data_IF_756297372305
#
_entry.id   IF_756297372305
#
_cell.length_a   1.000
_cell.length_b   1.000
_cell.length_c   1.000
_cell.angle_alpha   90.00
_cell.angle_beta   90.00
_cell.angle_gamma   90.00
#
_symmetry.space_group_name_H-M   'P 1'
#
loop_
_entity.id
_entity.type
_entity.pdbx_description
1 polymer ?
2 non-polymer ?
3 non-polymer ?
4 water ?
#
# COMPACT_ATOMS: atom_id res chain seq x y z
N UNK A 1 -5.87 -5.45 -0.58
CA UNK A 1 -6.99 -5.60 0.43
C UNK A 1 -8.38 -5.69 -0.22
N UNK A 2 -8.54 -5.17 -1.43
CA UNK A 2 -9.79 -5.08 -2.20
C UNK A 2 -9.45 -5.00 -3.69
N UNK A 3 -10.45 -4.91 -4.62
CA UNK A 3 -10.20 -5.07 -6.07
C UNK A 3 -9.37 -3.95 -6.73
N UNK A 4 -9.28 -2.79 -6.08
CA UNK A 4 -8.41 -1.68 -6.51
C UNK A 4 -6.96 -2.04 -6.32
N UNK A 5 -6.63 -2.56 -5.14
CA UNK A 5 -5.27 -3.05 -4.78
C UNK A 5 -4.92 -4.27 -5.62
N UNK A 6 -5.90 -5.11 -5.95
CA UNK A 6 -5.73 -6.25 -6.90
C UNK A 6 -5.22 -5.77 -8.28
N UNK A 7 -5.91 -4.82 -8.90
CA UNK A 7 -5.48 -4.27 -10.22
C UNK A 7 -4.09 -3.62 -10.08
N UNK A 8 -3.88 -2.78 -9.06
CA UNK A 8 -2.57 -2.12 -8.84
C UNK A 8 -1.45 -3.17 -8.75
N UNK A 9 -1.64 -4.23 -7.94
CA UNK A 9 -0.62 -5.27 -7.75
C UNK A 9 -0.34 -5.96 -9.09
N UNK A 10 -1.36 -6.24 -9.88
CA UNK A 10 -1.18 -6.92 -11.20
C UNK A 10 -0.30 -6.07 -12.12
N UNK A 11 -0.46 -4.76 -12.08
CA UNK A 11 0.40 -3.82 -12.86
C UNK A 11 1.80 -3.79 -12.28
N UNK A 12 1.97 -3.67 -10.95
CA UNK A 12 3.31 -3.59 -10.37
C UNK A 12 4.12 -4.85 -10.65
N UNK A 13 3.50 -6.03 -10.56
CA UNK A 13 4.25 -7.32 -10.58
C UNK A 13 4.73 -7.64 -11.99
N UNK A 14 4.19 -7.03 -13.04
CA UNK A 14 4.61 -7.37 -14.42
C UNK A 14 5.09 -6.15 -15.21
N UNK A 15 4.68 -4.93 -14.85
CA UNK A 15 4.88 -3.75 -15.74
C UNK A 15 5.69 -2.67 -15.06
N UNK A 16 6.49 -2.98 -14.04
CA UNK A 16 7.40 -1.97 -13.44
C UNK A 16 8.83 -2.49 -13.37
N UNK A 17 9.75 -1.53 -13.39
CA UNK A 17 11.19 -1.75 -13.14
C UNK A 17 11.63 -0.64 -12.18
N UNK A 18 12.77 -0.86 -11.56
CA UNK A 18 13.41 0.25 -10.80
C UNK A 18 14.37 0.95 -11.75
N UNK A 19 14.12 2.22 -12.03
CA UNK A 19 15.01 3.04 -12.87
C UNK A 19 15.89 3.93 -11.99
N UNK A 20 17.19 3.99 -12.30
CA UNK A 20 18.15 4.84 -11.56
C UNK A 20 18.84 5.76 -12.57
N UNK A 21 18.69 7.08 -12.35
CA UNK A 21 19.42 8.13 -13.10
C UNK A 21 20.36 8.82 -12.08
N UNK A 22 21.07 9.85 -12.53
CA UNK A 22 21.93 10.67 -11.63
C UNK A 22 21.07 11.51 -10.68
N UNK A 23 19.75 11.59 -10.91
CA UNK A 23 18.80 12.33 -10.03
C UNK A 23 18.08 11.41 -9.02
N UNK A 24 18.35 10.09 -8.99
CA UNK A 24 17.80 9.14 -8.00
C UNK A 24 17.19 7.88 -8.62
N UNK A 25 16.55 7.12 -7.75
CA UNK A 25 15.76 5.92 -8.07
C UNK A 25 14.29 6.31 -8.25
N UNK A 26 13.67 5.79 -9.33
CA UNK A 26 12.25 6.05 -9.68
C UNK A 26 11.55 4.72 -9.95
N UNK A 27 10.28 4.62 -9.56
CA UNK A 27 9.34 3.65 -10.13
C UNK A 27 9.25 4.00 -11.61
N UNK A 28 9.34 2.99 -12.48
CA UNK A 28 9.22 3.20 -13.94
C UNK A 28 8.20 2.17 -14.44
N UNK A 29 7.19 2.70 -15.14
CA UNK A 29 6.10 1.92 -15.75
C UNK A 29 6.54 1.53 -17.16
N UNK A 30 6.53 0.22 -17.41
CA UNK A 30 6.68 -0.30 -18.79
C UNK A 30 5.32 -0.42 -19.43
N UNK A 31 5.17 0.04 -20.67
CA UNK A 31 3.82 0.17 -21.30
C UNK A 31 3.65 -0.92 -22.38
N UNK A 32 4.65 -1.13 -23.25
CA UNK A 32 4.61 -2.18 -24.30
C UNK A 32 6.01 -2.29 -24.87
N UNK A 33 6.32 -3.44 -25.46
CA UNK A 33 7.62 -3.71 -26.13
C UNK A 33 8.73 -3.25 -25.17
N UNK A 34 9.62 -2.32 -25.56
CA UNK A 34 10.73 -1.87 -24.66
C UNK A 34 10.48 -0.40 -24.30
N UNK A 35 9.25 0.05 -24.31
CA UNK A 35 8.85 1.47 -24.10
C UNK A 35 8.31 1.59 -22.67
N UNK A 36 8.89 2.54 -21.94
CA UNK A 36 8.49 2.86 -20.55
C UNK A 36 8.32 4.36 -20.38
N UNK A 37 7.83 4.76 -19.24
CA UNK A 37 7.68 6.19 -18.87
C UNK A 37 8.29 6.48 -17.53
N UNK A 38 8.66 7.74 -17.38
CA UNK A 38 9.33 8.23 -16.12
C UNK A 38 9.09 9.73 -16.05
N UNK A 39 9.02 10.35 -14.85
CA UNK A 39 8.91 11.82 -14.80
C UNK A 39 10.09 12.49 -15.51
N UNK A 40 9.79 13.58 -16.22
CA UNK A 40 10.84 14.28 -16.99
C UNK A 40 11.93 14.81 -16.07
N UNK A 41 11.61 15.18 -14.82
CA UNK A 41 12.65 15.62 -13.85
C UNK A 41 13.68 14.52 -13.46
N UNK A 42 13.48 13.26 -13.85
CA UNK A 42 14.51 12.21 -13.69
C UNK A 42 15.73 12.48 -14.56
N UNK A 43 15.62 13.35 -15.59
CA UNK A 43 16.71 13.75 -16.50
C UNK A 43 17.41 12.52 -17.13
N UNK A 44 16.64 11.72 -17.87
CA UNK A 44 17.17 10.51 -18.51
C UNK A 44 18.26 10.93 -19.51
N UNK A 45 19.39 10.23 -19.50
CA UNK A 45 20.45 10.43 -20.50
C UNK A 45 20.62 9.26 -21.43
N UNK A 46 21.86 9.03 -21.89
CA UNK A 46 22.19 8.03 -22.90
C UNK A 46 22.23 6.61 -22.29
N UNK A 47 22.44 6.53 -20.97
CA UNK A 47 22.55 5.29 -20.16
C UNK A 47 21.68 5.47 -18.90
N UNK A 48 20.97 4.41 -18.53
CA UNK A 48 20.11 4.38 -17.32
C UNK A 48 20.36 3.02 -16.65
N UNK A 49 20.15 2.91 -15.35
CA UNK A 49 20.18 1.59 -14.68
C UNK A 49 18.73 1.10 -14.54
N UNK A 50 18.47 -0.15 -14.92
CA UNK A 50 17.13 -0.80 -14.89
C UNK A 50 17.30 -2.05 -14.02
N UNK A 51 16.73 -2.05 -12.82
CA UNK A 51 16.94 -3.14 -11.83
C UNK A 51 18.45 -3.38 -11.68
N UNK A 52 19.23 -2.31 -11.55
CA UNK A 52 20.70 -2.24 -11.28
C UNK A 52 21.54 -2.82 -12.42
N UNK A 53 20.99 -2.92 -13.63
CA UNK A 53 21.72 -3.31 -14.86
C UNK A 53 21.90 -2.09 -15.76
N UNK A 54 23.14 -1.84 -16.14
CA UNK A 54 23.47 -0.75 -17.10
C UNK A 54 22.77 -0.99 -18.43
N UNK A 55 21.97 -0.02 -18.88
CA UNK A 55 21.07 -0.17 -20.05
C UNK A 55 21.21 1.08 -20.96
N UNK A 56 21.49 0.86 -22.23
CA UNK A 56 21.49 1.96 -23.20
C UNK A 56 20.09 2.46 -23.44
N UNK A 57 19.94 3.77 -23.51
CA UNK A 57 18.67 4.44 -23.91
C UNK A 57 18.65 4.59 -25.44
N UNK A 58 17.71 3.92 -26.11
CA UNK A 58 17.60 3.98 -27.60
C UNK A 58 16.89 5.26 -28.02
N UNK A 59 15.96 5.80 -27.23
CA UNK A 59 15.26 7.07 -27.51
C UNK A 59 14.71 7.59 -26.18
N UNK A 60 14.67 8.89 -25.99
CA UNK A 60 13.99 9.53 -24.83
C UNK A 60 13.30 10.81 -25.31
N UNK A 61 12.00 10.95 -25.08
CA UNK A 61 11.22 12.13 -25.56
C UNK A 61 10.44 12.72 -24.39
N UNK A 62 10.79 13.95 -24.03
CA UNK A 62 10.08 14.73 -23.00
C UNK A 62 8.83 15.30 -23.64
N UNK A 63 7.66 14.81 -23.30
CA UNK A 63 6.40 15.26 -23.97
C UNK A 63 6.01 16.67 -23.57
N UNK A 64 5.44 17.40 -24.53
CA UNK A 64 4.81 18.72 -24.32
C UNK A 64 3.49 18.72 -25.06
N UNK A 65 2.49 19.47 -24.61
CA UNK A 65 1.22 19.60 -25.36
C UNK A 65 1.41 20.56 -26.56
N UNK A 66 0.35 20.71 -27.33
CA UNK A 66 0.43 21.51 -28.58
C UNK A 66 0.37 23.00 -28.25
N UNK A 67 0.11 23.40 -27.01
CA UNK A 67 0.49 24.78 -26.50
C UNK A 67 2.03 24.88 -26.21
N UNK A 68 2.83 23.82 -26.38
CA UNK A 68 4.28 23.80 -26.08
C UNK A 68 4.41 24.01 -24.57
N UNK A 69 3.53 23.38 -23.80
CA UNK A 69 3.60 23.36 -22.31
C UNK A 69 4.08 21.97 -21.83
N UNK A 70 4.99 21.95 -20.87
CA UNK A 70 5.50 20.73 -20.20
C UNK A 70 4.31 19.81 -19.82
N UNK A 71 4.44 18.49 -20.10
CA UNK A 71 3.53 17.46 -19.53
C UNK A 71 4.21 16.61 -18.45
N UNK A 72 5.51 16.72 -18.24
CA UNK A 72 6.28 16.03 -17.16
C UNK A 72 6.36 14.53 -17.38
N UNK A 73 6.03 14.05 -18.61
CA UNK A 73 6.20 12.62 -18.97
C UNK A 73 7.36 12.53 -19.96
N UNK A 74 8.33 11.67 -19.67
CA UNK A 74 9.35 11.25 -20.66
C UNK A 74 9.06 9.80 -21.07
N UNK A 75 8.99 9.55 -22.36
CA UNK A 75 8.84 8.20 -22.95
C UNK A 75 10.24 7.74 -23.30
N UNK A 76 10.63 6.60 -22.75
CA UNK A 76 12.00 6.02 -22.91
C UNK A 76 11.89 4.70 -23.65
N UNK A 77 12.67 4.52 -24.71
CA UNK A 77 12.83 3.18 -25.31
C UNK A 77 14.15 2.60 -24.82
N UNK A 78 14.11 1.44 -24.18
CA UNK A 78 15.26 0.82 -23.48
C UNK A 78 15.90 -0.25 -24.38
N UNK A 79 17.23 -0.33 -24.41
CA UNK A 79 17.96 -1.45 -25.07
C UNK A 79 17.98 -2.67 -24.17
N UNK A 80 16.80 -3.21 -23.91
CA UNK A 80 16.57 -4.33 -22.97
C UNK A 80 16.31 -5.59 -23.80
N UNK A 81 16.65 -6.75 -23.24
CA UNK A 81 16.51 -8.04 -23.95
C UNK A 81 15.14 -8.67 -23.74
N UNK A 82 14.17 -7.94 -23.19
CA UNK A 82 12.86 -8.50 -22.80
C UNK A 82 11.81 -7.43 -23.04
N UNK A 83 10.63 -7.79 -23.57
CA UNK A 83 9.48 -6.90 -23.75
C UNK A 83 8.62 -6.87 -22.48
N UNK A 84 7.92 -5.76 -22.30
CA UNK A 84 6.83 -5.62 -21.30
C UNK A 84 5.55 -6.22 -21.87
N UNK A 85 4.75 -6.78 -20.99
CA UNK A 85 3.33 -7.06 -21.28
C UNK A 85 2.72 -5.79 -21.86
N UNK A 86 1.97 -5.86 -22.94
CA UNK A 86 1.30 -4.70 -23.53
C UNK A 86 0.08 -4.33 -22.67
N UNK A 87 0.13 -3.17 -22.01
CA UNK A 87 -0.99 -2.64 -21.16
C UNK A 87 -1.64 -1.41 -21.79
N UNK A 88 -1.42 -1.12 -23.06
CA UNK A 88 -2.01 0.11 -23.67
C UNK A 88 -3.54 0.11 -23.62
N UNK A 89 -4.19 -1.05 -23.62
CA UNK A 89 -5.66 -1.09 -23.54
C UNK A 89 -6.18 -0.68 -22.17
N UNK A 90 -5.33 -0.49 -21.16
CA UNK A 90 -5.75 0.02 -19.82
C UNK A 90 -5.58 1.54 -19.69
N UNK A 91 -5.11 2.20 -20.76
CA UNK A 91 -4.87 3.66 -20.73
C UNK A 91 -6.16 4.38 -21.15
N UNK A 92 -6.52 5.47 -20.42
CA UNK A 92 -7.64 6.30 -20.85
C UNK A 92 -7.41 6.96 -22.19
N UNK A 93 -8.49 7.21 -22.93
CA UNK A 93 -8.39 7.94 -24.20
C UNK A 93 -8.53 9.46 -23.98
N UNK A 94 -9.13 9.91 -22.88
CA UNK A 94 -9.38 11.36 -22.66
C UNK A 94 -9.03 11.80 -21.24
N UNK A 95 -8.89 13.11 -21.06
CA UNK A 95 -8.71 13.73 -19.74
C UNK A 95 -10.00 13.47 -18.95
N UNK A 96 -9.88 13.16 -17.68
CA UNK A 96 -11.04 12.80 -16.84
C UNK A 96 -10.70 12.93 -15.37
N UNK A 97 -11.74 12.94 -14.54
CA UNK A 97 -11.67 12.76 -13.07
C UNK A 97 -11.98 11.30 -12.74
N UNK A 98 -11.55 10.83 -11.57
CA UNK A 98 -11.68 9.40 -11.21
C UNK A 98 -12.08 9.27 -9.76
N UNK A 99 -12.75 8.18 -9.44
CA UNK A 99 -12.90 7.82 -8.01
C UNK A 99 -11.94 6.69 -7.60
N UNK A 100 -11.56 6.72 -6.32
CA UNK A 100 -11.00 5.58 -5.58
C UNK A 100 -9.79 5.05 -6.34
N UNK A 101 -8.73 5.86 -6.38
CA UNK A 101 -7.44 5.48 -7.03
C UNK A 101 -6.46 4.96 -5.99
N UNK A 102 -5.46 4.22 -6.47
CA UNK A 102 -4.31 3.70 -5.70
C UNK A 102 -3.06 4.24 -6.37
N UNK A 103 -2.14 4.71 -5.57
CA UNK A 103 -0.76 5.07 -5.98
C UNK A 103 0.17 3.95 -5.52
N UNK A 104 0.90 3.33 -6.44
CA UNK A 104 1.79 2.20 -6.15
C UNK A 104 3.24 2.52 -6.51
N UNK A 105 4.15 2.20 -5.60
CA UNK A 105 5.59 2.53 -5.67
C UNK A 105 6.40 1.28 -5.42
N UNK A 106 7.49 1.10 -6.17
CA UNK A 106 8.45 0.04 -5.89
C UNK A 106 9.88 0.54 -6.12
N UNK A 107 10.59 0.85 -5.03
CA UNK A 107 12.02 1.21 -5.08
C UNK A 107 12.76 0.44 -3.99
N UNK A 108 14.09 0.61 -3.93
CA UNK A 108 14.94 0.10 -2.80
C UNK A 108 14.43 0.67 -1.45
N UNK A 109 14.11 1.95 -1.38
CA UNK A 109 13.58 2.69 -0.20
C UNK A 109 12.15 2.23 0.15
N UNK A 110 11.27 2.12 -0.85
CA UNK A 110 9.82 1.83 -0.66
C UNK A 110 9.40 0.63 -1.51
N UNK A 111 9.76 -0.62 -1.18
CA UNK A 111 9.29 -1.78 -1.92
C UNK A 111 7.84 -2.12 -1.55
N UNK A 112 7.09 -2.55 -2.57
CA UNK A 112 5.74 -3.10 -2.37
C UNK A 112 4.86 -2.11 -1.61
N UNK A 113 4.95 -0.82 -1.94
CA UNK A 113 4.15 0.26 -1.33
C UNK A 113 2.88 0.54 -2.14
N UNK A 114 1.72 0.56 -1.50
CA UNK A 114 0.40 0.85 -2.10
C UNK A 114 -0.33 1.86 -1.21
N UNK A 115 -0.89 2.90 -1.78
CA UNK A 115 -1.57 4.02 -1.03
C UNK A 115 -2.94 4.25 -1.62
N UNK A 116 -4.06 4.07 -0.88
CA UNK A 116 -5.38 4.45 -1.37
C UNK A 116 -5.46 5.99 -1.26
N UNK A 117 -5.52 6.67 -2.39
CA UNK A 117 -5.49 8.16 -2.42
C UNK A 117 -6.88 8.74 -2.58
N UNK A 118 -7.91 7.93 -2.83
CA UNK A 118 -9.29 8.40 -2.95
C UNK A 118 -9.53 9.10 -4.25
N UNK A 119 -10.29 10.18 -4.17
CA UNK A 119 -10.80 10.90 -5.35
C UNK A 119 -9.65 11.62 -6.09
N UNK A 120 -9.67 11.50 -7.41
CA UNK A 120 -8.67 12.15 -8.29
C UNK A 120 -9.36 13.23 -9.16
N UNK A 121 -8.91 14.47 -9.04
CA UNK A 121 -9.46 15.65 -9.76
C UNK A 121 -8.63 15.87 -11.04
N UNK A 122 -9.27 16.13 -12.16
CA UNK A 122 -8.60 16.74 -13.33
C UNK A 122 -8.28 18.18 -12.95
N UNK A 123 -7.10 18.40 -12.44
CA UNK A 123 -6.62 19.69 -11.87
C UNK A 123 -6.27 20.64 -13.01
N UNK A 124 -5.60 20.13 -14.04
CA UNK A 124 -5.19 20.88 -15.23
C UNK A 124 -3.83 21.51 -15.05
N UNK A 125 -3.82 22.85 -14.90
CA UNK A 125 -2.56 23.62 -14.82
C UNK A 125 -1.98 23.53 -13.40
N UNK A 126 -0.66 23.34 -13.33
CA UNK A 126 0.15 23.35 -12.10
C UNK A 126 1.50 23.98 -12.43
N UNK A 127 1.90 24.90 -11.60
CA UNK A 127 3.31 25.38 -11.56
C UNK A 127 4.10 24.39 -10.74
N UNK A 128 4.72 23.42 -11.42
CA UNK A 128 5.40 22.30 -10.81
C UNK A 128 6.89 22.60 -10.69
N UNK A 129 7.36 22.85 -9.47
CA UNK A 129 8.79 23.21 -9.27
C UNK A 129 9.20 24.45 -10.09
N UNK A 130 8.29 25.39 -10.32
CA UNK A 130 8.56 26.57 -11.17
C UNK A 130 8.26 26.36 -12.65
N UNK A 131 7.89 25.14 -13.08
CA UNK A 131 7.65 24.89 -14.51
C UNK A 131 6.14 24.79 -14.77
N UNK A 132 5.54 25.66 -15.60
CA UNK A 132 4.16 25.51 -15.96
C UNK A 132 3.96 24.09 -16.56
N UNK A 133 2.94 23.41 -16.08
CA UNK A 133 2.67 22.00 -16.46
C UNK A 133 1.17 21.83 -16.72
N UNK A 134 0.78 21.06 -17.74
CA UNK A 134 -0.63 20.78 -18.03
C UNK A 134 -0.96 19.31 -17.75
N UNK A 135 -2.26 19.00 -17.82
CA UNK A 135 -2.81 17.62 -17.67
C UNK A 135 -2.42 17.00 -16.33
N UNK A 136 -2.53 17.77 -15.28
CA UNK A 136 -2.22 17.31 -13.90
C UNK A 136 -3.50 16.77 -13.24
N UNK A 137 -3.34 15.61 -12.64
CA UNK A 137 -4.32 14.96 -11.73
C UNK A 137 -3.91 15.30 -10.31
N UNK A 138 -4.89 15.52 -9.44
CA UNK A 138 -4.60 15.81 -8.01
C UNK A 138 -5.39 14.87 -7.11
N UNK A 139 -4.75 14.48 -6.02
CA UNK A 139 -5.34 13.66 -4.93
C UNK A 139 -4.90 14.27 -3.62
N UNK A 140 -5.76 14.11 -2.61
CA UNK A 140 -5.57 14.72 -1.28
C UNK A 140 -4.89 13.67 -0.45
N UNK A 141 -3.65 13.33 -0.77
CA UNK A 141 -2.76 12.54 0.11
C UNK A 141 -1.41 13.24 0.23
N UNK A 142 -0.85 13.31 1.47
CA UNK A 142 0.48 13.86 1.71
C UNK A 142 1.63 12.94 1.29
N UNK A 143 1.81 12.87 -0.05
CA UNK A 143 2.92 12.14 -0.74
C UNK A 143 4.28 12.80 -0.40
N UNK A 144 5.34 11.98 -0.42
CA UNK A 144 6.70 12.31 0.04
C UNK A 144 7.68 11.97 -1.07
N UNK A 145 8.89 12.53 -0.97
CA UNK A 145 10.04 12.19 -1.83
C UNK A 145 10.23 10.66 -1.76
N UNK A 146 10.56 10.09 -2.91
CA UNK A 146 10.65 8.63 -3.13
C UNK A 146 9.45 8.06 -3.88
N UNK A 147 8.37 8.83 -4.06
CA UNK A 147 7.13 8.33 -4.70
C UNK A 147 7.04 8.74 -6.17
N UNK A 148 7.95 9.59 -6.68
CA UNK A 148 7.90 10.05 -8.09
C UNK A 148 8.07 8.84 -9.00
N UNK A 149 7.21 8.77 -10.05
CA UNK A 149 7.18 7.63 -10.98
C UNK A 149 6.11 6.63 -10.55
N UNK A 150 5.58 6.79 -9.34
CA UNK A 150 4.59 5.84 -8.82
C UNK A 150 3.42 5.77 -9.75
N UNK A 151 2.81 4.61 -9.83
CA UNK A 151 1.70 4.40 -10.80
C UNK A 151 0.36 4.68 -10.14
N UNK A 152 -0.45 5.50 -10.78
CA UNK A 152 -1.84 5.78 -10.34
C UNK A 152 -2.81 4.95 -11.18
N UNK A 153 -3.62 4.12 -10.50
CA UNK A 153 -4.60 3.23 -11.13
C UNK A 153 -5.96 3.38 -10.49
N UNK A 154 -6.96 3.05 -11.25
CA UNK A 154 -8.28 2.61 -10.74
C UNK A 154 -8.46 1.15 -11.16
N UNK A 155 -9.54 0.48 -10.74
CA UNK A 155 -9.90 -0.82 -11.37
C UNK A 155 -10.06 -0.58 -12.89
N UNK A 156 -9.21 -1.29 -13.61
CA UNK A 156 -9.20 -1.48 -15.03
C UNK A 156 -8.47 -0.39 -15.72
N UNK A 157 -8.01 0.69 -15.03
CA UNK A 157 -7.31 1.78 -15.77
C UNK A 157 -5.99 2.23 -15.12
N UNK A 158 -4.99 2.46 -15.96
CA UNK A 158 -3.69 3.06 -15.56
C UNK A 158 -3.76 4.52 -15.99
N UNK A 159 -3.87 5.45 -15.03
CA UNK A 159 -4.33 6.82 -15.38
C UNK A 159 -3.20 7.86 -15.28
N UNK A 160 -2.09 7.57 -14.64
CA UNK A 160 -1.05 8.61 -14.45
C UNK A 160 0.18 8.08 -13.76
N UNK A 161 1.22 8.95 -13.68
CA UNK A 161 2.44 8.70 -12.89
C UNK A 161 2.66 9.90 -11.97
N UNK A 162 2.94 9.59 -10.70
CA UNK A 162 3.17 10.63 -9.67
C UNK A 162 4.37 11.51 -10.06
N UNK A 163 4.22 12.84 -9.99
CA UNK A 163 5.32 13.79 -10.37
C UNK A 163 5.60 14.83 -9.27
N UNK A 164 4.77 14.96 -8.23
CA UNK A 164 5.05 15.98 -7.22
C UNK A 164 4.03 16.05 -6.11
N UNK A 165 4.25 16.98 -5.18
CA UNK A 165 3.33 17.19 -4.05
C UNK A 165 3.56 18.55 -3.41
N UNK A 166 2.64 19.01 -2.58
CA UNK A 166 2.81 20.30 -1.83
C UNK A 166 2.74 20.03 -0.32
N UNK A 167 2.89 18.80 0.12
CA UNK A 167 2.86 18.43 1.55
C UNK A 167 1.48 17.94 1.98
N UNK A 168 0.40 18.44 1.39
CA UNK A 168 -0.99 18.03 1.66
C UNK A 168 -1.66 17.32 0.46
N UNK A 169 -1.39 17.78 -0.76
CA UNK A 169 -1.86 17.16 -2.02
C UNK A 169 -0.69 16.51 -2.80
N UNK A 170 -1.05 15.53 -3.63
CA UNK A 170 -0.14 14.85 -4.57
C UNK A 170 -0.61 15.10 -5.96
N UNK A 171 0.33 15.08 -6.91
CA UNK A 171 0.05 15.43 -8.33
C UNK A 171 0.64 14.36 -9.27
N UNK A 172 -0.16 13.95 -10.23
CA UNK A 172 0.30 12.98 -11.23
C UNK A 172 0.14 13.61 -12.61
N UNK A 173 1.02 13.22 -13.53
CA UNK A 173 0.86 13.50 -14.98
C UNK A 173 -0.03 12.44 -15.61
N UNK A 174 -1.03 12.86 -16.35
CA UNK A 174 -1.93 11.93 -17.07
C UNK A 174 -1.15 11.01 -18.00
N UNK A 175 -1.61 9.77 -18.11
CA UNK A 175 -1.26 8.91 -19.26
C UNK A 175 -2.50 8.81 -20.15
N UNK A 176 -2.28 9.04 -21.41
CA UNK A 176 -3.30 8.94 -22.46
C UNK A 176 -2.87 7.90 -23.51
N UNK A 177 -3.83 7.13 -23.99
CA UNK A 177 -3.57 6.11 -25.05
C UNK A 177 -2.82 6.72 -26.25
N UNK A 178 -3.13 7.96 -26.60
CA UNK A 178 -2.54 8.62 -27.80
C UNK A 178 -1.05 8.89 -27.65
N UNK A 179 -0.47 8.79 -26.45
CA UNK A 179 0.99 8.99 -26.27
C UNK A 179 1.77 7.76 -26.83
N UNK A 180 1.12 6.62 -27.01
CA UNK A 180 1.78 5.29 -27.24
C UNK A 180 1.28 4.58 -28.51
N UNK A 181 0.76 5.32 -29.48
CA UNK A 181 0.41 4.76 -30.81
C UNK A 181 1.74 4.58 -31.57
N UNK B 2 10.97 6.22 6.36
CA UNK B 2 12.07 6.10 7.39
C UNK B 2 12.47 4.64 7.66
N UNK B 3 13.03 4.34 8.87
CA UNK B 3 13.07 2.96 9.38
C UNK B 3 11.69 2.35 9.70
N UNK B 4 10.61 3.14 9.55
CA UNK B 4 9.20 2.69 9.61
C UNK B 4 8.96 1.52 8.66
N UNK B 5 9.37 1.62 7.39
CA UNK B 5 9.29 0.53 6.38
C UNK B 5 10.14 -0.68 6.74
N UNK B 6 11.41 -0.54 7.17
CA UNK B 6 12.23 -1.63 7.73
C UNK B 6 11.46 -2.39 8.81
N UNK B 7 10.96 -1.64 9.79
CA UNK B 7 10.29 -2.21 10.97
C UNK B 7 9.08 -3.04 10.49
N UNK B 8 8.27 -2.46 9.63
CA UNK B 8 7.04 -3.13 9.14
C UNK B 8 7.46 -4.44 8.46
N UNK B 9 8.50 -4.40 7.61
CA UNK B 9 8.96 -5.63 6.91
C UNK B 9 9.49 -6.69 7.88
N UNK B 10 10.20 -6.27 8.94
CA UNK B 10 10.82 -7.14 9.96
C UNK B 10 9.72 -7.88 10.74
N UNK B 11 8.65 -7.15 11.02
CA UNK B 11 7.47 -7.77 11.69
C UNK B 11 6.71 -8.69 10.72
N UNK B 12 6.52 -8.25 9.47
CA UNK B 12 5.87 -9.06 8.40
C UNK B 12 6.62 -10.39 8.27
N UNK B 13 7.94 -10.33 8.12
CA UNK B 13 8.77 -11.50 7.74
C UNK B 13 8.73 -12.61 8.81
N UNK B 14 8.86 -12.26 10.07
CA UNK B 14 8.97 -13.27 11.14
C UNK B 14 7.64 -13.49 11.90
N UNK B 15 6.75 -12.48 11.95
CA UNK B 15 5.58 -12.55 12.86
C UNK B 15 4.21 -12.61 12.12
N UNK B 16 4.13 -12.62 10.81
CA UNK B 16 2.82 -12.54 10.13
C UNK B 16 2.60 -13.84 9.33
N UNK B 17 1.44 -14.50 9.52
CA UNK B 17 1.05 -15.73 8.80
C UNK B 17 -0.30 -15.51 8.16
N UNK B 18 -0.65 -16.40 7.22
CA UNK B 18 -1.99 -16.36 6.56
C UNK B 18 -2.93 -17.30 7.32
N UNK B 19 -3.98 -16.77 7.92
CA UNK B 19 -4.96 -17.58 8.67
C UNK B 19 -6.21 -17.72 7.83
N UNK B 20 -6.77 -18.92 7.70
CA UNK B 20 -8.02 -19.13 6.93
C UNK B 20 -9.04 -19.81 7.89
N UNK B 21 -10.15 -19.11 8.10
CA UNK B 21 -11.34 -19.58 8.86
C UNK B 21 -12.44 -19.92 7.84
N UNK B 22 -13.62 -20.28 8.34
CA UNK B 22 -14.82 -20.50 7.49
C UNK B 22 -15.10 -19.26 6.61
N UNK B 23 -14.69 -18.07 7.06
CA UNK B 23 -14.99 -16.79 6.36
C UNK B 23 -13.96 -16.48 5.25
N UNK B 24 -12.83 -17.13 5.23
CA UNK B 24 -11.73 -16.89 4.27
C UNK B 24 -10.45 -16.46 4.98
N UNK B 25 -9.61 -15.69 4.27
CA UNK B 25 -8.20 -15.48 4.68
C UNK B 25 -8.11 -14.11 5.38
N UNK B 26 -7.27 -14.15 6.42
CA UNK B 26 -6.99 -12.99 7.29
C UNK B 26 -5.46 -12.95 7.53
N UNK B 27 -4.92 -11.72 7.54
CA UNK B 27 -3.56 -11.45 8.01
C UNK B 27 -3.54 -11.74 9.52
N UNK B 28 -2.69 -12.62 9.98
CA UNK B 28 -2.65 -12.98 11.41
C UNK B 28 -1.28 -12.57 11.97
N UNK B 29 -1.28 -11.94 13.15
CA UNK B 29 -0.03 -11.62 13.86
C UNK B 29 0.25 -12.64 14.94
N UNK B 30 1.42 -13.31 14.86
CA UNK B 30 1.92 -14.08 16.00
C UNK B 30 2.68 -13.19 16.97
N UNK B 31 2.40 -13.35 18.26
CA UNK B 31 2.90 -12.41 19.30
C UNK B 31 4.04 -13.04 20.12
N UNK B 32 3.88 -14.28 20.53
CA UNK B 32 4.92 -15.05 21.28
C UNK B 32 4.47 -16.50 21.40
N UNK B 33 5.37 -17.45 21.69
CA UNK B 33 4.98 -18.87 21.88
C UNK B 33 4.07 -19.31 20.73
N UNK B 34 2.88 -19.90 21.02
CA UNK B 34 1.92 -20.26 19.94
C UNK B 34 0.67 -19.35 20.03
N UNK B 35 0.89 -18.14 20.47
CA UNK B 35 -0.20 -17.14 20.70
C UNK B 35 -0.21 -16.15 19.56
N UNK B 36 -1.39 -15.94 18.96
CA UNK B 36 -1.58 -15.02 17.81
C UNK B 36 -2.89 -14.25 18.01
N UNK B 37 -3.07 -13.24 17.19
CA UNK B 37 -4.30 -12.42 17.19
C UNK B 37 -4.87 -12.31 15.80
N UNK B 38 -6.20 -12.18 15.79
CA UNK B 38 -6.99 -12.08 14.52
C UNK B 38 -8.23 -11.26 14.89
N UNK B 39 -8.86 -10.53 13.96
CA UNK B 39 -10.12 -9.86 14.27
C UNK B 39 -11.21 -10.83 14.70
N UNK B 40 -12.04 -10.42 15.67
CA UNK B 40 -13.13 -11.30 16.19
C UNK B 40 -14.09 -11.68 15.05
N UNK B 41 -14.27 -10.80 14.06
CA UNK B 41 -15.20 -11.09 12.93
C UNK B 41 -14.71 -12.23 12.07
N UNK B 42 -13.47 -12.74 12.25
CA UNK B 42 -12.96 -13.90 11.47
C UNK B 42 -13.69 -15.19 11.86
N UNK B 43 -14.35 -15.22 13.00
CA UNK B 43 -15.18 -16.38 13.47
C UNK B 43 -14.29 -17.63 13.54
N UNK B 44 -13.25 -17.55 14.35
CA UNK B 44 -12.33 -18.67 14.61
C UNK B 44 -13.14 -19.85 15.21
N UNK B 45 -12.92 -21.04 14.65
CA UNK B 45 -13.55 -22.26 15.14
C UNK B 45 -12.59 -23.14 15.88
N UNK B 46 -12.82 -24.45 15.79
CA UNK B 46 -11.96 -25.46 16.49
C UNK B 46 -10.69 -25.68 15.68
N UNK B 47 -10.78 -25.51 14.37
CA UNK B 47 -9.68 -25.78 13.42
C UNK B 47 -9.49 -24.51 12.59
N UNK B 48 -8.24 -24.17 12.33
CA UNK B 48 -7.87 -23.04 11.43
C UNK B 48 -6.76 -23.52 10.48
N UNK B 49 -6.66 -22.90 9.29
CA UNK B 49 -5.49 -23.10 8.41
C UNK B 49 -4.46 -21.99 8.66
N UNK B 50 -3.21 -22.38 8.89
CA UNK B 50 -2.06 -21.43 9.09
C UNK B 50 -1.07 -21.70 7.94
N UNK B 51 -0.95 -20.79 6.99
CA UNK B 51 -0.11 -21.01 5.78
C UNK B 51 -0.53 -22.32 5.07
N UNK B 52 -1.84 -22.57 5.00
CA UNK B 52 -2.49 -23.69 4.27
C UNK B 52 -2.30 -25.01 5.03
N UNK B 53 -1.84 -25.00 6.28
CA UNK B 53 -1.72 -26.19 7.16
C UNK B 53 -2.93 -26.24 8.12
N UNK B 54 -3.72 -27.31 8.07
CA UNK B 54 -4.79 -27.59 9.08
C UNK B 54 -4.19 -27.62 10.50
N UNK B 55 -4.72 -26.76 11.41
CA UNK B 55 -4.13 -26.48 12.75
C UNK B 55 -5.26 -26.43 13.79
N UNK B 56 -5.14 -27.26 14.83
CA UNK B 56 -6.11 -27.22 15.95
C UNK B 56 -5.94 -25.88 16.64
N UNK B 57 -7.06 -25.22 16.96
CA UNK B 57 -7.05 -24.03 17.86
C UNK B 57 -7.34 -24.52 19.28
N UNK B 58 -6.34 -24.45 20.13
CA UNK B 58 -6.48 -24.96 21.52
C UNK B 58 -7.37 -24.04 22.38
N UNK B 59 -7.33 -22.74 22.09
CA UNK B 59 -8.04 -21.72 22.89
C UNK B 59 -8.30 -20.53 21.97
N UNK B 60 -9.49 -19.92 22.09
CA UNK B 60 -9.86 -18.63 21.44
C UNK B 60 -10.55 -17.78 22.50
N UNK B 61 -10.09 -16.54 22.65
CA UNK B 61 -10.63 -15.55 23.61
C UNK B 61 -11.04 -14.30 22.84
N UNK B 62 -12.35 -14.03 22.74
CA UNK B 62 -12.89 -12.80 22.14
C UNK B 62 -12.75 -11.69 23.20
N UNK B 63 -11.73 -10.84 23.06
CA UNK B 63 -11.39 -9.87 24.12
C UNK B 63 -12.50 -8.83 24.35
N UNK B 64 -12.71 -8.54 25.62
CA UNK B 64 -13.59 -7.44 26.12
C UNK B 64 -12.84 -6.70 27.22
N UNK B 65 -13.14 -5.43 27.42
CA UNK B 65 -12.46 -4.63 28.48
C UNK B 65 -13.23 -4.77 29.79
N UNK B 66 -12.80 -4.01 30.78
CA UNK B 66 -13.40 -4.13 32.13
C UNK B 66 -14.73 -3.41 32.24
N UNK B 67 -15.14 -2.63 31.23
CA UNK B 67 -16.51 -2.14 31.09
C UNK B 67 -17.40 -3.22 30.46
N UNK B 68 -16.86 -4.41 30.14
CA UNK B 68 -17.58 -5.50 29.43
C UNK B 68 -17.99 -5.04 28.03
N UNK B 69 -17.07 -4.37 27.35
CA UNK B 69 -17.27 -3.89 25.97
C UNK B 69 -16.31 -4.62 25.05
N UNK B 70 -16.81 -4.99 23.90
CA UNK B 70 -16.05 -5.61 22.79
C UNK B 70 -14.79 -4.79 22.49
N UNK B 71 -13.69 -5.52 22.21
CA UNK B 71 -12.43 -4.93 21.65
C UNK B 71 -12.12 -5.42 20.20
N UNK B 72 -12.86 -6.42 19.68
CA UNK B 72 -12.76 -6.91 18.29
C UNK B 72 -11.44 -7.63 18.03
N UNK B 73 -10.71 -8.01 19.07
CA UNK B 73 -9.45 -8.84 18.98
C UNK B 73 -9.80 -10.18 19.54
N UNK B 74 -9.46 -11.24 18.83
CA UNK B 74 -9.49 -12.60 19.36
C UNK B 74 -8.04 -13.09 19.51
N UNK B 75 -7.68 -13.52 20.74
CA UNK B 75 -6.38 -14.16 21.00
C UNK B 75 -6.54 -15.65 20.83
N UNK B 76 -5.71 -16.27 20.02
CA UNK B 76 -5.75 -17.74 19.76
C UNK B 76 -4.45 -18.38 20.26
N UNK B 77 -4.57 -19.61 20.76
CA UNK B 77 -3.42 -20.51 21.12
C UNK B 77 -3.46 -21.67 20.12
N UNK B 78 -2.42 -21.82 19.29
CA UNK B 78 -2.41 -22.77 18.15
C UNK B 78 -1.67 -24.08 18.53
N UNK B 79 -2.17 -25.23 18.07
CA UNK B 79 -1.46 -26.55 18.19
C UNK B 79 -0.46 -26.69 17.01
N UNK B 80 0.73 -26.09 17.13
CA UNK B 80 1.80 -26.14 16.09
C UNK B 80 3.19 -26.07 16.75
N UNK B 81 4.19 -26.71 16.11
CA UNK B 81 5.54 -26.84 16.70
C UNK B 81 6.25 -25.49 16.69
N UNK B 82 6.11 -24.74 15.60
CA UNK B 82 6.78 -23.43 15.42
C UNK B 82 6.36 -22.51 16.57
N UNK B 83 7.32 -21.84 17.20
CA UNK B 83 7.06 -20.78 18.18
C UNK B 83 7.30 -19.43 17.48
N UNK B 84 6.47 -18.43 17.77
CA UNK B 84 6.63 -17.09 17.17
C UNK B 84 7.75 -16.34 17.89
N UNK B 85 8.49 -15.54 17.14
CA UNK B 85 9.46 -14.57 17.71
C UNK B 85 8.69 -13.64 18.67
N UNK B 86 9.13 -13.53 19.94
CA UNK B 86 8.45 -12.68 20.96
C UNK B 86 8.59 -11.21 20.60
N UNK B 87 7.47 -10.51 20.42
CA UNK B 87 7.39 -9.08 20.07
C UNK B 87 6.60 -8.32 21.13
N UNK B 88 6.38 -8.92 22.30
CA UNK B 88 5.59 -8.25 23.37
C UNK B 88 6.23 -6.93 23.80
N UNK B 89 7.54 -6.82 23.68
CA UNK B 89 8.27 -5.57 24.04
C UNK B 89 8.00 -4.45 23.06
N UNK B 90 7.38 -4.72 21.89
CA UNK B 90 7.01 -3.66 20.92
C UNK B 90 5.54 -3.21 21.01
N UNK B 91 4.80 -3.75 22.00
CA UNK B 91 3.37 -3.42 22.22
C UNK B 91 3.30 -2.23 23.14
N UNK B 92 2.51 -1.21 22.78
CA UNK B 92 2.26 -0.05 23.64
C UNK B 92 1.63 -0.48 24.98
N UNK B 93 2.06 0.25 26.02
CA UNK B 93 1.60 0.04 27.43
C UNK B 93 0.26 0.75 27.59
N UNK B 94 0.03 1.84 26.85
CA UNK B 94 -1.16 2.70 27.02
C UNK B 94 -1.74 3.11 25.67
N UNK B 95 -2.99 3.59 25.70
CA UNK B 95 -3.72 4.17 24.55
C UNK B 95 -2.99 5.42 24.08
N UNK B 96 -2.86 5.63 22.77
CA UNK B 96 -2.09 6.79 22.24
C UNK B 96 -2.49 7.11 20.78
N UNK B 97 -2.14 8.31 20.31
CA UNK B 97 -2.13 8.74 18.89
C UNK B 97 -0.73 8.48 18.33
N UNK B 98 -0.61 8.37 17.00
CA UNK B 98 0.67 8.04 16.34
C UNK B 98 0.78 8.81 15.02
N UNK B 99 2.01 9.00 14.56
CA UNK B 99 2.31 9.49 13.19
C UNK B 99 2.95 8.39 12.34
N UNK B 100 2.81 8.50 11.04
CA UNK B 100 3.72 7.79 10.13
C UNK B 100 3.54 6.27 10.32
N UNK B 101 2.28 5.79 10.35
CA UNK B 101 2.01 4.34 10.51
C UNK B 101 1.96 3.65 9.14
N UNK B 102 2.22 2.35 9.16
CA UNK B 102 2.17 1.44 8.00
C UNK B 102 1.21 0.30 8.36
N UNK B 103 0.31 -0.03 7.44
CA UNK B 103 -0.58 -1.20 7.52
C UNK B 103 0.01 -2.27 6.58
N UNK B 104 0.30 -3.45 7.11
CA UNK B 104 0.98 -4.55 6.38
C UNK B 104 0.03 -5.76 6.23
N UNK B 105 -0.33 -6.02 4.97
CA UNK B 105 -1.32 -7.05 4.55
C UNK B 105 -0.58 -8.26 4.03
N UNK B 106 -1.03 -9.45 4.41
CA UNK B 106 -0.41 -10.69 3.95
C UNK B 106 -1.49 -11.77 3.80
N UNK B 107 -1.88 -12.05 2.55
CA UNK B 107 -2.81 -13.17 2.25
C UNK B 107 -2.29 -13.88 1.00
N UNK B 108 -2.99 -14.91 0.57
CA UNK B 108 -2.63 -15.58 -0.73
C UNK B 108 -2.82 -14.60 -1.89
N UNK B 109 -3.84 -13.78 -1.84
CA UNK B 109 -4.18 -12.79 -2.89
C UNK B 109 -3.22 -11.58 -2.84
N UNK B 110 -2.81 -11.16 -1.63
CA UNK B 110 -2.05 -9.91 -1.36
C UNK B 110 -0.83 -10.27 -0.52
N UNK B 111 0.19 -10.89 -1.11
CA UNK B 111 1.35 -11.30 -0.35
C UNK B 111 2.23 -10.09 -0.08
N UNK B 112 2.79 -9.98 1.08
CA UNK B 112 3.77 -8.86 1.29
C UNK B 112 3.33 -7.49 0.70
N UNK B 113 2.18 -6.90 1.08
CA UNK B 113 1.69 -5.55 0.64
C UNK B 113 1.79 -4.52 1.82
N UNK B 114 2.39 -3.35 1.62
CA UNK B 114 2.59 -2.29 2.65
C UNK B 114 1.86 -1.03 2.27
N UNK B 115 0.96 -0.57 3.16
CA UNK B 115 0.06 0.59 2.95
C UNK B 115 0.40 1.66 3.97
N UNK B 116 1.16 2.71 3.62
CA UNK B 116 1.42 3.86 4.47
C UNK B 116 0.06 4.51 4.71
N UNK B 117 -0.37 4.61 5.96
CA UNK B 117 -1.69 5.20 6.27
C UNK B 117 -1.49 6.59 6.89
N UNK B 118 -0.33 6.83 7.50
CA UNK B 118 0.07 8.14 8.03
C UNK B 118 -0.44 8.32 9.42
N UNK B 119 -1.15 9.41 9.63
CA UNK B 119 -1.60 9.82 10.96
C UNK B 119 -2.68 8.87 11.47
N UNK B 120 -2.47 8.44 12.70
CA UNK B 120 -3.38 7.52 13.45
C UNK B 120 -3.89 8.24 14.72
N UNK B 121 -5.22 8.34 14.83
CA UNK B 121 -5.91 8.94 16.01
C UNK B 121 -6.38 7.85 16.97
N UNK B 122 -6.23 8.06 18.29
CA UNK B 122 -7.03 7.37 19.32
C UNK B 122 -8.50 7.81 19.18
N UNK B 123 -9.30 7.06 18.44
CA UNK B 123 -10.69 7.39 18.03
C UNK B 123 -11.63 6.99 19.18
N UNK B 124 -11.35 5.85 19.82
CA UNK B 124 -12.03 5.32 20.98
C UNK B 124 -13.25 4.49 20.62
N UNK B 125 -14.46 5.03 20.83
CA UNK B 125 -15.73 4.28 20.70
C UNK B 125 -16.12 4.21 19.23
N UNK B 126 -16.54 3.03 18.76
CA UNK B 126 -17.10 2.83 17.42
C UNK B 126 -18.20 1.77 17.52
N UNK B 127 -19.32 2.07 16.89
CA UNK B 127 -20.37 1.07 16.69
C UNK B 127 -19.98 0.30 15.44
N UNK B 128 -19.35 -0.86 15.61
CA UNK B 128 -18.81 -1.65 14.48
C UNK B 128 -19.75 -2.80 14.11
N UNK B 129 -20.48 -2.66 13.00
CA UNK B 129 -21.42 -3.69 12.55
C UNK B 129 -22.56 -3.90 13.53
N UNK B 130 -22.88 -2.83 14.28
CA UNK B 130 -23.93 -2.83 15.31
C UNK B 130 -23.44 -3.27 16.69
N UNK B 131 -22.14 -3.56 16.85
CA UNK B 131 -21.55 -3.88 18.17
C UNK B 131 -20.73 -2.71 18.72
N UNK B 132 -21.10 -2.17 19.89
CA UNK B 132 -20.29 -1.17 20.57
C UNK B 132 -18.86 -1.72 20.84
N UNK B 133 -17.85 -0.94 20.43
CA UNK B 133 -16.43 -1.34 20.43
C UNK B 133 -15.59 -0.21 21.03
N UNK B 134 -14.61 -0.60 21.85
CA UNK B 134 -13.65 0.35 22.43
C UNK B 134 -12.26 0.22 21.78
N UNK B 135 -11.42 1.20 22.11
CA UNK B 135 -9.96 1.24 21.82
C UNK B 135 -9.72 1.15 20.31
N UNK B 136 -10.52 1.87 19.54
CA UNK B 136 -10.34 1.95 18.07
C UNK B 136 -9.36 3.06 17.72
N UNK B 137 -8.37 2.71 16.88
CA UNK B 137 -7.48 3.64 16.14
C UNK B 137 -8.08 3.96 14.79
N UNK B 138 -7.92 5.20 14.30
CA UNK B 138 -8.54 5.59 13.02
C UNK B 138 -7.45 6.24 12.15
N UNK B 139 -7.50 5.92 10.87
CA UNK B 139 -6.65 6.55 9.82
C UNK B 139 -7.50 6.80 8.59
N UNK B 140 -7.09 7.73 7.73
CA UNK B 140 -7.75 7.91 6.42
C UNK B 140 -7.59 6.61 5.64
N UNK B 141 -8.61 6.21 4.92
CA UNK B 141 -8.60 4.95 4.13
C UNK B 141 -9.76 5.07 3.15
N UNK B 142 -9.60 5.91 2.11
CA UNK B 142 -10.70 6.26 1.20
C UNK B 142 -10.97 5.25 0.10
N UNK B 143 -11.28 4.03 0.53
CA UNK B 143 -11.43 2.82 -0.29
C UNK B 143 -12.33 1.87 0.52
N UNK B 144 -13.03 1.01 -0.19
CA UNK B 144 -13.81 -0.10 0.41
C UNK B 144 -12.87 -1.32 0.34
N UNK B 145 -12.25 -1.63 1.45
CA UNK B 145 -11.37 -2.80 1.66
C UNK B 145 -12.23 -4.01 2.06
N UNK B 146 -11.78 -5.22 1.70
CA UNK B 146 -12.30 -6.49 2.25
C UNK B 146 -11.92 -6.72 3.72
N UNK B 147 -12.19 -7.93 4.18
CA UNK B 147 -12.13 -8.30 5.61
C UNK B 147 -10.72 -8.66 6.06
N UNK B 148 -9.76 -8.89 5.16
CA UNK B 148 -8.55 -9.66 5.50
C UNK B 148 -7.73 -8.93 6.58
N UNK B 149 -7.82 -7.62 6.64
CA UNK B 149 -7.07 -6.78 7.60
C UNK B 149 -5.56 -6.83 7.43
N UNK B 150 -4.83 -6.61 8.52
CA UNK B 150 -3.41 -6.34 8.45
C UNK B 150 -2.88 -5.73 9.73
N UNK B 151 -1.58 -5.66 9.84
CA UNK B 151 -0.90 -5.25 11.09
C UNK B 151 -0.49 -3.79 10.95
N UNK B 152 -0.79 -2.98 11.95
CA UNK B 152 -0.41 -1.53 11.97
C UNK B 152 0.83 -1.33 12.87
N UNK B 153 1.85 -0.73 12.27
CA UNK B 153 3.15 -0.46 12.95
C UNK B 153 3.52 1.01 12.81
N UNK B 154 4.32 1.46 13.73
CA UNK B 154 5.06 2.74 13.60
C UNK B 154 6.54 2.37 13.74
N UNK B 155 7.44 3.32 13.64
CA UNK B 155 8.84 2.97 13.97
C UNK B 155 8.82 2.51 15.43
N UNK B 156 9.23 1.30 15.70
CA UNK B 156 9.46 0.78 17.04
C UNK B 156 8.27 0.18 17.73
N UNK B 157 7.04 0.27 17.16
CA UNK B 157 5.86 -0.27 17.88
C UNK B 157 4.91 -1.02 16.96
N UNK B 158 4.33 -2.07 17.53
CA UNK B 158 3.20 -2.79 16.89
C UNK B 158 1.91 -2.34 17.58
N UNK B 159 1.10 -1.53 16.90
CA UNK B 159 0.08 -0.72 17.64
C UNK B 159 -1.32 -1.28 17.44
N UNK B 160 -1.59 -2.11 16.44
CA UNK B 160 -2.99 -2.52 16.24
C UNK B 160 -3.13 -3.46 15.06
N UNK B 161 -4.34 -4.00 14.90
CA UNK B 161 -4.72 -4.84 13.73
C UNK B 161 -5.97 -4.25 13.13
N UNK B 162 -6.01 -4.16 11.82
CA UNK B 162 -7.14 -3.55 11.06
C UNK B 162 -8.43 -4.40 11.19
N UNK B 163 -9.50 -3.77 11.63
CA UNK B 163 -10.79 -4.49 11.87
C UNK B 163 -11.95 -4.00 11.02
N UNK B 164 -11.87 -2.84 10.37
CA UNK B 164 -12.99 -2.38 9.54
C UNK B 164 -12.78 -1.00 8.95
N UNK B 165 -13.85 -0.42 8.40
CA UNK B 165 -13.75 0.89 7.72
C UNK B 165 -15.10 1.33 7.17
N UNK B 166 -15.25 2.62 6.87
CA UNK B 166 -16.55 3.24 6.45
C UNK B 166 -16.42 3.85 5.04
N UNK B 167 -15.37 3.48 4.28
CA UNK B 167 -15.09 3.92 2.89
C UNK B 167 -14.33 5.25 2.82
N UNK B 168 -14.26 5.98 3.93
CA UNK B 168 -13.46 7.21 4.12
C UNK B 168 -12.34 6.94 5.12
N UNK B 169 -12.69 6.22 6.21
CA UNK B 169 -11.77 5.98 7.34
C UNK B 169 -11.57 4.48 7.50
N UNK B 170 -10.38 4.12 8.01
CA UNK B 170 -9.99 2.76 8.40
C UNK B 170 -9.84 2.71 9.92
N UNK B 171 -10.17 1.55 10.49
CA UNK B 171 -10.26 1.34 11.97
C UNK B 171 -9.45 0.11 12.33
N UNK B 172 -8.60 0.24 13.33
CA UNK B 172 -7.80 -0.83 13.88
C UNK B 172 -8.12 -0.96 15.36
N UNK B 173 -8.11 -2.17 15.87
CA UNK B 173 -8.16 -2.48 17.30
C UNK B 173 -6.77 -2.30 17.89
N UNK B 174 -6.65 -1.55 19.00
CA UNK B 174 -5.35 -1.38 19.69
C UNK B 174 -4.81 -2.72 20.16
N UNK B 175 -3.48 -2.94 20.08
CA UNK B 175 -2.80 -3.98 20.84
C UNK B 175 -2.09 -3.29 22.02
N UNK B 176 -2.29 -3.85 23.19
CA UNK B 176 -1.70 -3.34 24.45
C UNK B 176 -0.91 -4.46 25.11
N UNK B 177 0.17 -4.07 25.77
CA UNK B 177 1.06 -5.04 26.43
C UNK B 177 0.29 -5.90 27.44
N UNK B 178 -0.67 -5.29 28.12
CA UNK B 178 -1.45 -5.96 29.19
C UNK B 178 -2.30 -7.12 28.67
N UNK B 179 -2.53 -7.24 27.36
CA UNK B 179 -3.39 -8.34 26.86
C UNK B 179 -2.67 -9.70 26.88
N UNK B 180 -1.32 -9.66 27.00
CA UNK B 180 -0.43 -10.82 26.80
C UNK B 180 0.47 -11.10 28.02
N UNK B 181 0.42 -10.28 29.06
CA UNK B 181 1.09 -10.55 30.37
C UNK B 181 0.42 -11.75 31.07
X LIG C 1 8.23 -10.39 -15.57
X LIG C 1 7.85 -11.30 -14.43
X LIG C 1 9.92 -10.75 -15.95
X LIG C 1 8.45 -8.77 -14.85
X LIG D 1 -9.69 -11.24 29.04
X LIG D 1 -7.53 -9.25 29.14
X LIG D 1 -8.60 -8.44 28.81
X LIG D 1 -10.32 -10.27 28.33
X LIG D 1 -10.32 -12.42 29.10
X LIG D 1 -11.53 -12.65 28.47
X LIG D 1 -8.49 -7.05 28.88
X LIG D 1 -8.14 -4.28 29.20
X LIG D 1 -7.22 -5.02 29.52
X LIG D 1 -6.04 -4.59 29.97
X LIG D 1 -7.32 -6.48 29.38
X LIG D 1 -6.36 -8.68 29.61
X LIG D 1 -6.26 -7.31 29.75
X LIG D 1 -9.82 -9.01 28.37
X LIG D 1 -11.50 -10.39 27.70
X LIG D 1 -12.07 -11.60 27.76
X LIG E 1 -2.56 -14.33 26.17
X LIG E 1 -2.90 -15.84 26.15
X LIG E 1 -0.84 -14.26 26.51
X LIG E 1 -3.15 -13.75 27.75
#
# INVERSE_FOLDING_TARGET
>A
MGPGFDFAQAIMKKNTVIARTEKGEFTMLGVYDRVAVIPTHASVGEIIYINDVETRVLDACALRDLTDTNLEITIVKLDRNQKFRDIRHFLPRCEDDYNDAVLSVHTSKFPNMYIPVGQVTNYGFLNLGGTPTHRILMYNFPTRAGQCGGVVTTTGKVIGIHVGGNGAQGFAAMLLHSYFTD
>B
MGPGFDFAQAIMKKNTVIARTEKGEFTMLGVYDRVAVIPTHASVGEIIYINDVETRVLDACALRDLTDTNLEITIVKLDRNQKFRDIRHFLPRCEDDYNDAVLSVHTSKFPNMYIPVGQVTNYGFLNLGGTPTHRILMYNFPTRAGQCGGVVTTTGKVIGIHVGGNGAQGFAAMLLHSYFTD
>C hetero
1 DMS S O C1 C2
>D hetero
1 YER N1 C4 C5 C6 C7 C8 C10 O1 C O C1 C3 C2 N N2 C9
>E hetero
1 DMS S O C1 C2
#
